data_IF_455994603109
#
_entry.id   IF_455994603109
#
_cell.length_a   1.000
_cell.length_b   1.000
_cell.length_c   1.000
_cell.angle_alpha   90.00
_cell.angle_beta   90.00
_cell.angle_gamma   90.00
#
_symmetry.space_group_name_H-M   'P 1'
#
loop_
_entity.id
_entity.type
_entity.pdbx_description
1 polymer ?
#
# COMPACT_ATOMS: atom_id res chain seq x y z
N UNK A 1 -14.67 -37.79 11.45
CA UNK A 1 -14.59 -36.10 11.97
C UNK A 1 -13.52 -35.35 11.15
N UNK A 2 -13.73 -34.45 10.26
CA UNK A 2 -13.64 -33.02 9.80
C UNK A 2 -13.00 -32.00 10.81
N UNK A 3 -11.58 -31.90 10.80
CA UNK A 3 -10.80 -30.85 11.39
C UNK A 3 -11.55 -29.47 11.72
N UNK A 4 -11.70 -28.51 12.94
CA UNK A 4 -11.91 -27.10 12.71
C UNK A 4 -11.04 -27.05 11.95
N UNK A 5 -11.81 -26.31 10.63
CA UNK A 5 -11.22 -25.31 9.57
C UNK A 5 -11.09 -23.80 10.62
N UNK A 6 -9.93 -23.32 10.90
CA UNK A 6 -10.26 -21.99 11.72
C UNK A 6 -10.89 -21.13 10.76
N UNK A 7 -11.59 -20.35 11.03
CA UNK A 7 -12.56 -19.70 9.87
C UNK A 7 -10.91 -18.46 9.43
N UNK A 8 -11.10 -18.08 8.54
CA UNK A 8 -10.16 -17.59 7.29
C UNK A 8 -10.73 -16.11 7.83
N UNK A 9 -9.69 -15.34 8.00
CA UNK A 9 -9.92 -13.44 8.99
C UNK A 9 -10.88 -13.50 7.45
N UNK A 10 -12.21 -13.34 6.74
CA UNK A 10 -13.13 -12.89 6.00
C UNK A 10 -13.77 -11.48 6.91
N UNK A 11 -13.96 -10.54 5.86
CA UNK A 11 -14.53 -9.50 5.90
C UNK A 11 -15.05 -9.01 7.17
N UNK A 12 -15.04 -9.15 8.63
CA UNK A 12 -15.21 -8.36 9.45
C UNK A 12 -14.68 -7.59 9.93
N UNK A 13 -13.81 -7.03 9.15
CA UNK A 13 -12.61 -5.52 10.06
C UNK A 13 -12.21 -5.11 8.87
N UNK A 14 -12.60 -4.22 8.07
CA UNK A 14 -12.07 -3.56 6.93
C UNK A 14 -11.04 -2.74 7.39
N UNK A 15 -10.54 -1.73 8.50
CA UNK A 15 -9.83 -0.92 8.98
C UNK A 15 -8.23 -2.07 9.26
N UNK A 16 -8.44 -3.17 10.16
CA UNK A 16 -7.67 -3.73 10.33
C UNK A 16 -6.65 -4.13 8.99
N UNK A 17 -7.73 -4.26 7.90
CA UNK A 17 -7.24 -4.92 6.57
C UNK A 17 -6.17 -4.18 6.03
N UNK A 18 -6.73 -2.82 5.88
CA UNK A 18 -6.01 -1.69 5.95
C UNK A 18 -4.44 -1.11 6.14
N UNK A 19 -5.09 -1.48 7.59
CA UNK A 19 -3.38 -1.64 8.38
C UNK A 19 -2.72 -2.71 8.47
N UNK A 20 -2.86 -3.74 7.90
CA UNK A 20 -2.33 -4.59 7.17
C UNK A 20 -1.74 -4.71 5.88
N UNK A 21 -2.50 -3.88 5.32
CA UNK A 21 -1.89 -3.68 3.68
C UNK A 21 -0.80 -2.53 4.63
N UNK A 22 -0.67 -1.76 5.10
CA UNK A 22 0.70 -0.77 5.14
C UNK A 22 1.47 -1.82 5.98
N UNK A 23 1.34 -2.87 6.65
CA UNK A 23 2.85 -3.49 6.92
C UNK A 23 3.50 -4.00 5.73
N UNK A 24 2.53 -4.27 4.57
CA UNK A 24 3.05 -4.90 3.65
C UNK A 24 3.92 -3.51 3.17
N UNK A 25 3.11 -2.39 2.80
CA UNK A 25 4.09 -1.31 2.13
C UNK A 25 5.49 -1.20 3.27
N UNK A 26 5.31 -1.06 4.56
CA UNK A 26 6.43 -0.76 5.38
C UNK A 26 7.33 -1.82 4.37
N UNK A 27 7.20 -3.25 4.29
CA UNK A 27 8.15 -4.25 4.07
C UNK A 27 8.83 -4.06 2.91
N UNK A 28 8.09 -3.56 1.93
CA UNK A 28 8.19 -3.62 -0.08
C UNK A 28 8.80 -1.98 -0.17
N UNK A 29 8.71 -1.23 0.70
CA UNK A 29 9.83 0.41 0.81
C UNK A 29 10.65 -0.06 1.13
N UNK A 30 10.99 -0.82 2.47
CA UNK A 30 11.99 -0.72 3.41
C UNK A 30 13.30 -2.05 2.27
N UNK A 31 12.32 -3.20 1.74
CA UNK A 31 13.07 -3.73 0.63
C UNK A 31 13.67 -3.04 -0.81
N UNK A 32 12.51 -1.99 -1.10
CA UNK A 32 13.25 -1.10 -2.48
C UNK A 32 14.40 -0.06 -1.95
N UNK A 33 14.67 0.55 -0.56
CA UNK A 33 15.13 1.25 -0.03
C UNK A 33 16.86 0.82 -0.24
N UNK A 34 16.82 -0.24 0.08
CA UNK A 34 18.30 -1.23 0.52
C UNK A 34 18.58 -1.61 -1.27
N UNK A 35 17.68 -2.07 -2.06
CA UNK A 35 17.81 -2.72 -3.31
C UNK A 35 19.26 -2.11 -3.89
N UNK A 36 19.28 -0.79 -4.20
CA UNK A 36 20.42 -0.59 -4.86
C UNK A 36 21.84 -0.90 -4.65
N UNK A 37 22.30 -0.74 -3.06
CA UNK A 37 23.53 -1.35 -2.36
C UNK A 37 23.40 -2.85 -2.31
N UNK A 38 22.46 -3.14 -1.93
CA UNK A 38 22.58 -4.53 -2.04
C UNK A 38 22.90 -5.51 -3.65
N UNK A 39 22.52 -5.27 -4.53
CA UNK A 39 22.64 -5.40 -5.75
C UNK A 39 24.26 -5.15 -6.10
N UNK A 40 24.82 -4.09 -5.59
CA UNK A 40 26.28 -3.42 -6.13
C UNK A 40 26.83 -4.73 -4.92
N UNK A 41 26.64 -5.03 -3.90
CA UNK A 41 27.48 -6.37 -2.89
C UNK A 41 27.09 -7.53 -3.52
N UNK A 42 26.05 -7.47 -3.80
CA UNK A 42 25.81 -9.08 -4.15
C UNK A 42 25.94 -9.87 -5.10
N UNK A 43 25.57 -8.47 -6.31
CA UNK A 43 24.79 -8.97 -7.61
C UNK A 43 23.54 -9.40 -8.02
N UNK A 44 23.33 -9.60 -9.23
CA UNK A 44 21.66 -9.85 -9.14
C UNK A 44 21.37 -11.33 -9.34
N UNK A 45 21.48 -11.94 -7.97
CA UNK A 45 21.21 -13.42 -7.81
C UNK A 45 19.71 -13.98 -8.53
N UNK A 46 19.23 -15.10 -8.66
CA UNK A 46 17.69 -15.54 -8.28
C UNK A 46 16.99 -15.06 -7.61
N UNK A 47 17.54 -14.72 -5.85
CA UNK A 47 16.61 -14.35 -5.02
C UNK A 47 16.86 -12.64 -5.03
N UNK A 48 17.50 -11.64 -5.20
CA UNK A 48 17.43 -10.42 -5.81
C UNK A 48 16.28 -10.68 -6.66
N UNK A 49 16.59 -10.86 -7.94
CA UNK A 49 15.37 -10.90 -9.10
C UNK A 49 14.10 -11.03 -8.67
N UNK A 50 14.01 -12.02 -7.62
CA UNK A 50 12.39 -12.39 -6.90
C UNK A 50 11.67 -11.40 -6.31
N UNK A 51 12.85 -11.07 -5.56
CA UNK A 51 12.69 -9.64 -4.49
C UNK A 51 11.67 -8.66 -5.22
N UNK A 52 12.88 -7.98 -6.38
CA UNK A 52 12.56 -7.07 -7.19
C UNK A 52 10.78 -7.07 -7.92
N UNK A 53 10.60 -8.60 -8.39
CA UNK A 53 9.16 -8.94 -9.15
C UNK A 53 8.22 -8.96 -7.86
N UNK A 54 8.93 -9.09 -6.71
CA UNK A 54 7.57 -8.68 -5.58
C UNK A 54 7.54 -7.43 -5.38
N UNK A 55 8.52 -6.73 -4.78
CA UNK A 55 8.15 -5.19 -4.80
C UNK A 55 7.45 -4.82 -6.27
N UNK A 56 8.01 -5.02 -7.85
CA UNK A 56 7.11 -4.67 -8.74
C UNK A 56 5.04 -5.08 -8.51
N UNK A 57 5.31 -6.06 -8.11
CA UNK A 57 3.92 -7.08 -8.12
C UNK A 57 2.87 -5.96 -7.19
N UNK A 58 3.44 -6.07 -5.98
CA UNK A 58 2.99 -5.14 -4.78
C UNK A 58 2.26 -3.90 -5.23
N UNK A 59 3.50 -2.98 -5.46
CA UNK A 59 2.98 -1.33 -5.78
C UNK A 59 2.23 -1.17 -7.25
N UNK A 60 2.38 -2.40 -8.67
CA UNK A 60 1.43 -2.22 -9.68
C UNK A 60 -0.04 -2.79 -9.08
N UNK A 61 -0.03 -3.54 -8.42
CA UNK A 61 -1.29 -3.94 -7.87
C UNK A 61 -2.02 -3.87 -6.45
N UNK A 62 -1.53 -4.58 -5.51
CA UNK A 62 -2.08 -4.40 -4.40
C UNK A 62 -1.99 -2.60 -3.81
N UNK A 63 -1.23 -1.80 -4.16
CA UNK A 63 -0.93 -0.30 -3.42
C UNK A 63 -1.75 0.70 -4.43
N UNK A 64 -2.26 -0.10 -5.72
CA UNK A 64 -3.34 1.17 -6.60
C UNK A 64 -4.79 1.06 -6.01
N UNK A 65 -4.79 -1.05 -5.53
CA UNK A 65 -6.18 -1.35 -4.87
C UNK A 65 -6.51 -0.86 -3.47
N UNK A 66 -5.50 -0.28 -2.72
CA UNK A 66 -5.69 0.45 -1.53
C UNK A 66 -5.99 1.57 -1.60
N UNK A 67 -5.48 2.12 -2.73
CA UNK A 67 -5.58 3.53 -2.62
C UNK A 67 -7.11 3.47 -2.82
N UNK A 68 -7.57 3.06 -3.33
CA UNK A 68 -8.60 2.77 -4.08
C UNK A 68 -10.08 2.85 -2.74
N UNK A 69 -9.75 1.80 -1.89
CA UNK A 69 -10.60 1.40 -0.70
C UNK A 69 -10.78 2.86 -0.07
N UNK A 70 -9.23 3.47 0.09
CA UNK A 70 -9.52 4.91 0.82
C UNK A 70 -10.13 6.13 -0.13
N UNK A 71 -10.12 6.13 -0.92
CA UNK A 71 -10.23 7.78 -2.02
C UNK A 71 -11.92 7.44 -2.50
N UNK A 72 -12.28 6.13 -2.64
CA UNK A 72 -13.62 5.89 -3.32
C UNK A 72 -14.44 5.39 -2.15
N UNK A 73 -14.18 5.28 -1.00
CA UNK A 73 -14.92 4.47 0.54
C UNK A 73 -15.18 4.83 1.55
N UNK A 74 -13.59 4.81 1.94
CA UNK A 74 -13.60 5.06 3.14
C UNK A 74 -13.57 7.09 3.43
N UNK A 75 -12.89 7.32 2.39
CA UNK A 75 -12.84 8.73 2.73
C UNK A 75 -14.05 9.79 2.32
N UNK A 76 -14.75 8.84 1.49
CA UNK A 76 -16.43 9.69 1.87
C UNK A 76 -17.14 9.57 2.55
N UNK A 77 -16.99 8.57 3.44
CA UNK A 77 -17.72 8.15 4.69
C UNK A 77 -16.97 9.03 5.36
N UNK A 78 -15.71 9.16 6.37
CA UNK A 78 -14.80 10.31 7.24
C UNK A 78 -15.67 11.60 6.94
N UNK A 79 -15.42 12.09 5.62
CA UNK A 79 -16.10 13.25 4.94
C UNK A 79 -17.59 13.72 5.64
N UNK A 80 -18.59 12.96 5.48
CA UNK A 80 -19.70 12.79 6.21
C UNK A 80 -19.85 12.79 7.77
N UNK A 81 -19.38 12.02 8.28
CA UNK A 81 -18.93 11.52 9.89
C UNK A 81 -17.92 13.25 10.29
N UNK A 82 -17.09 13.69 9.66
CA UNK A 82 -16.04 14.45 10.20
C UNK A 82 -15.57 15.12 9.70
N UNK A 83 -15.97 16.24 8.95
CA UNK A 83 -16.07 16.99 7.72
C UNK A 83 -14.89 18.11 8.37
N UNK A 84 -14.36 18.09 9.27
CA UNK A 84 -12.88 18.81 9.66
C UNK A 84 -12.09 18.28 9.38
N UNK A 85 -11.66 16.61 9.09
CA UNK A 85 -11.04 16.16 8.44
C UNK A 85 -10.93 16.32 7.10
N UNK A 86 -11.84 16.93 6.25
CA UNK A 86 -11.54 16.99 4.89
C UNK A 86 -10.45 17.77 4.26
N UNK A 87 -9.46 18.77 4.95
CA UNK A 87 -8.19 18.88 4.29
C UNK A 87 -7.05 18.33 4.72
N UNK A 88 -7.05 17.14 5.98
CA UNK A 88 -6.15 16.05 5.47
C UNK A 88 -6.33 15.04 4.85
N UNK A 89 -8.04 14.75 4.35
CA UNK A 89 -8.01 13.41 3.88
C UNK A 89 -7.64 14.16 2.12
N UNK A 90 -7.59 15.60 1.90
CA UNK A 90 -7.29 16.27 0.75
C UNK A 90 -5.70 16.28 0.18
N UNK A 91 -5.22 16.25 1.28
CA UNK A 91 -3.40 16.04 1.39
C UNK A 91 -3.33 14.60 1.20
N UNK A 92 -3.65 13.59 2.24
CA UNK A 92 -3.43 12.27 1.78
C UNK A 92 -3.97 11.75 0.31
N UNK A 93 -4.69 12.36 -0.37
CA UNK A 93 -5.47 11.93 -1.88
C UNK A 93 -4.06 12.51 -2.37
N UNK A 94 -3.16 14.14 -2.73
CA UNK A 94 -2.39 14.51 -3.00
C UNK A 94 -1.31 13.84 -3.11
N UNK A 95 -0.65 12.91 -1.60
CA UNK A 95 0.27 12.22 -1.34
C UNK A 95 0.11 10.74 -2.43
N UNK A 96 -1.08 10.57 -2.47
CA UNK A 96 -1.34 9.08 -3.42
C UNK A 96 -1.04 9.82 -4.29
N UNK A 97 -1.23 10.57 -5.20
CA UNK A 97 -0.78 11.12 -7.15
C UNK A 97 0.38 11.22 -6.84
N UNK A 98 1.14 12.04 -5.78
CA UNK A 98 2.77 11.96 -5.62
C UNK A 98 3.54 10.38 -5.65
N UNK A 99 3.10 9.58 -4.57
CA UNK A 99 3.65 8.31 -4.70
C UNK A 99 3.52 7.57 -5.69
N UNK A 100 2.28 7.63 -6.50
CA UNK A 100 2.03 7.10 -8.20
C UNK A 100 2.76 7.56 -9.08
N UNK A 101 3.01 8.99 -8.82
CA UNK A 101 4.11 9.35 -10.10
C UNK A 101 5.65 8.91 -9.62
N UNK A 102 6.17 9.03 -8.39
CA UNK A 102 7.05 8.36 -8.34
C UNK A 102 7.73 6.83 -8.76
N UNK A 103 6.41 6.00 -8.64
CA UNK A 103 6.45 4.54 -8.78
C UNK A 103 6.35 4.20 -9.88
N UNK A 104 5.83 5.60 -10.97
CA UNK A 104 5.78 4.82 -12.17
C UNK A 104 7.55 4.96 -12.86
N UNK A 105 8.55 6.20 -12.73
CA UNK A 105 9.91 6.03 -12.58
C UNK A 105 10.72 5.14 -12.21
N UNK A 106 10.27 4.48 -10.59
CA UNK A 106 10.25 3.21 -9.92
C UNK A 106 10.63 2.61 -10.80
N UNK A 107 8.77 2.01 -11.13
CA UNK A 107 8.94 1.04 -12.14
C UNK A 107 9.19 0.71 -13.17
N UNK A 108 9.36 1.83 -13.76
CA UNK A 108 10.74 1.80 -15.29
C UNK A 108 12.23 1.00 -14.71
N UNK A 109 12.98 1.66 -13.91
CA UNK A 109 14.02 1.08 -13.14
C UNK A 109 14.06 -0.08 -13.05
N UNK A 110 13.41 -0.66 -12.15
CA UNK A 110 12.97 -2.05 -11.68
C UNK A 110 13.20 -3.16 -12.46
N UNK A 111 12.12 -2.78 -13.60
CA UNK A 111 12.11 -3.31 -15.00
C UNK A 111 13.21 -3.17 -15.86
N UNK A 112 14.09 -2.33 -16.12
CA UNK A 112 15.34 -2.37 -16.70
C UNK A 112 16.24 -3.05 -15.76
N UNK A 113 16.33 -2.85 -14.20
CA UNK A 113 17.21 -3.69 -13.24
C UNK A 113 16.82 -5.46 -13.72
N UNK A 114 15.92 -5.74 -14.11
CA UNK A 114 15.43 -7.02 -14.24
C UNK A 114 16.62 -7.44 -15.86
N UNK A 115 16.41 -6.65 -16.59
CA UNK A 115 17.32 -6.98 -17.79
C UNK A 115 18.57 -7.23 -18.14
N UNK A 116 18.95 -5.60 -17.02
CA UNK A 116 20.67 -5.40 -17.33
C UNK A 116 21.01 -4.82 -15.55
N UNK A 117 21.14 -5.81 -15.02
CA UNK A 117 21.85 -5.92 -13.82
C UNK A 117 22.67 -4.46 -12.98
N UNK A 118 23.52 -4.32 -14.60
CA UNK A 118 24.35 -2.84 -13.90
C UNK A 118 23.43 -1.62 -13.78
N UNK A 119 22.56 -1.34 -14.36
CA UNK A 119 21.40 -0.41 -14.66
C UNK A 119 20.67 -0.34 -13.26
N UNK A 120 21.36 0.30 -12.19
CA UNK A 120 20.71 0.22 -11.17
C UNK A 120 19.58 1.27 -11.15
N UNK A 121 18.71 1.21 -9.96
CA UNK A 121 18.00 2.40 -9.62
C UNK A 121 17.90 3.48 -8.98
N UNK A 122 17.81 4.79 -9.36
CA UNK A 122 17.99 5.91 -8.42
C UNK A 122 17.94 5.64 -7.19
N UNK A 123 19.16 5.30 -5.95
CA UNK A 123 18.78 4.98 -4.69
C UNK A 123 18.60 5.95 -3.88
N UNK A 124 18.55 7.79 -4.50
CA UNK A 124 17.81 8.77 -3.95
C UNK A 124 16.57 8.87 -3.93
N UNK A 125 15.94 8.37 -5.23
CA UNK A 125 14.29 8.02 -4.99
C UNK A 125 13.56 6.98 -4.60
N UNK A 126 14.46 5.94 -4.30
CA UNK A 126 14.31 4.51 -3.58
C UNK A 126 14.32 4.87 -2.30
N UNK A 127 15.36 5.33 -1.24
CA UNK A 127 14.86 6.30 -0.07
C UNK A 127 14.02 7.56 0.13
N UNK A 128 13.34 7.85 -0.82
CA UNK A 128 12.78 9.10 -0.94
C UNK A 128 10.84 8.40 -0.88
N UNK A 129 10.80 7.81 -2.20
CA UNK A 129 9.23 6.74 -2.35
C UNK A 129 9.27 5.73 -0.73
N UNK A 130 10.15 5.21 -0.23
CA UNK A 130 10.45 4.18 0.82
C UNK A 130 9.98 5.36 2.26
N UNK A 131 10.40 6.24 2.25
CA UNK A 131 9.91 7.43 3.73
C UNK A 131 8.97 7.52 3.43
N UNK A 132 8.46 8.37 2.50
CA UNK A 132 7.26 9.16 1.98
C UNK A 132 6.42 8.17 2.21
N UNK A 133 5.74 6.65 1.63
CA UNK A 133 5.30 6.14 2.02
C UNK A 133 5.11 5.59 3.54
N UNK A 134 6.08 4.78 4.36
CA UNK A 134 5.95 4.99 5.84
C UNK A 134 5.13 5.89 6.58
N UNK A 135 5.80 7.27 5.84
CA UNK A 135 5.12 8.35 7.12
C UNK A 135 3.54 8.46 6.73
N UNK A 136 3.50 8.23 4.94
CA UNK A 136 2.15 8.86 4.79
C UNK A 136 0.86 7.28 5.65
N UNK A 137 1.52 6.39 5.75
CA UNK A 137 0.65 5.20 5.85
C UNK A 137 0.39 5.20 7.58
N UNK A 138 1.61 5.75 8.38
CA UNK A 138 1.31 6.17 9.64
C UNK A 138 0.49 7.43 10.00
N UNK A 139 0.34 8.45 9.17
CA UNK A 139 -0.14 9.86 9.03
C UNK A 139 -1.48 8.68 9.09
N UNK A 140 -2.28 8.22 8.08
CA UNK A 140 -3.67 7.39 7.76
C UNK A 140 -4.10 6.82 9.21
N UNK A 141 -3.28 5.73 9.45
CA UNK A 141 -3.24 5.20 10.32
C UNK A 141 -3.46 5.59 12.10
N UNK A 142 -2.99 7.14 12.66
CA UNK A 142 -3.19 7.93 13.06
C UNK A 142 -4.06 8.82 13.32
N UNK A 143 -4.79 9.23 12.06
CA UNK A 143 -5.56 10.32 12.29
C UNK A 143 -7.10 9.16 11.53
N UNK A 144 -7.54 9.38 9.85
CA UNK A 144 -8.40 8.77 8.97
C UNK A 144 -8.61 7.42 9.78
N UNK A 145 -7.50 6.22 9.96
CA UNK A 145 -8.27 5.01 10.08
C UNK A 145 -8.76 4.60 12.14
N UNK A 146 -8.29 5.67 12.47
CA UNK A 146 -8.53 6.07 14.45
C UNK A 146 -10.22 6.92 14.15
N UNK A 147 -10.36 7.94 13.67
CA UNK A 147 -11.87 8.57 13.34
C UNK A 147 -12.51 7.50 12.77
N UNK A 148 -12.30 6.77 11.82
CA UNK A 148 -13.07 5.60 11.01
C UNK A 148 -13.54 4.38 12.44
N UNK A 149 -12.41 3.95 12.88
CA UNK A 149 -12.79 3.33 13.78
C UNK A 149 -13.62 3.83 14.98
N UNK A 150 -13.96 5.22 15.24
CA UNK A 150 -14.67 5.72 16.53
C UNK A 150 -16.06 6.20 15.88
N UNK A 151 -16.27 6.56 14.59
CA UNK A 151 -17.47 7.24 13.99
C UNK A 151 -18.24 6.25 12.76
N UNK A 152 -17.73 4.85 12.37
CA UNK A 152 -18.02 3.99 11.75
C UNK A 152 -19.16 3.41 12.23
N UNK A 153 -20.32 3.14 11.95
CA UNK A 153 -21.40 1.97 12.18
C UNK A 153 -21.10 0.68 11.70
N UNK A 154 -21.15 -0.50 12.52
CA UNK A 154 -21.71 -1.84 11.90
C UNK A 154 -21.72 -1.84 10.31
N UNK A 155 -22.82 -1.05 9.95
CA UNK A 155 -23.38 -1.10 8.47
C UNK A 155 -22.45 -0.59 7.64
N UNK A 156 -21.70 0.25 7.83
CA UNK A 156 -20.38 1.00 6.93
C UNK A 156 -19.59 0.12 6.93
N UNK A 157 -19.29 0.07 8.07
CA UNK A 157 -17.78 -1.04 7.91
C UNK A 157 -17.97 -2.18 6.95
N UNK A 158 -19.17 -2.94 7.31
CA UNK A 158 -19.32 -3.69 6.10
C UNK A 158 -19.79 -3.73 4.72
N UNK A 159 -20.53 -2.46 4.26
CA UNK A 159 -20.50 -1.88 3.30
C UNK A 159 -19.05 -1.61 2.68
N UNK A 160 -18.09 -0.71 3.31
CA UNK A 160 -16.26 -0.57 2.97
C UNK A 160 -16.17 -2.29 2.81
N UNK A 161 -15.97 -3.28 3.91
CA UNK A 161 -15.94 -4.61 3.68
C UNK A 161 -15.96 -5.17 2.19
N UNK A 162 -17.42 -4.93 1.69
CA UNK A 162 -18.08 -5.98 0.48
C UNK A 162 -17.33 -4.88 -0.59
N UNK A 163 -17.21 -3.91 -0.88
CA UNK A 163 -16.65 -2.93 -1.90
C UNK A 163 -15.01 -3.36 -2.01
N UNK A 164 -14.22 -3.65 -0.96
CA UNK A 164 -13.03 -3.90 -0.88
C UNK A 164 -12.93 -5.28 -1.51
N UNK A 165 -14.03 -6.45 -1.00
CA UNK A 165 -13.95 -7.41 -1.55
C UNK A 165 -14.20 -7.86 -2.85
N UNK A 166 -15.25 -7.00 -3.34
CA UNK A 166 -15.72 -7.10 -4.64
C UNK A 166 -14.98 -6.40 -5.51
N UNK A 167 -13.46 -5.44 -5.44
CA UNK A 167 -12.71 -4.47 -6.19
C UNK A 167 -11.60 -6.19 -6.03
N UNK A 168 -11.19 -6.76 -5.57
CA UNK A 168 -10.14 -7.50 -6.04
C UNK A 168 -10.60 -8.74 -6.71
N UNK A 169 -12.20 -9.28 -6.43
CA UNK A 169 -12.69 -9.97 -7.30
C UNK A 169 -12.75 -9.83 -9.44
N UNK A 170 -12.85 -8.40 -9.53
CA UNK A 170 -13.20 -7.66 -10.63
C UNK A 170 -11.95 -7.66 -11.84
N UNK A 171 -10.31 -7.90 -10.80
CA UNK A 171 -9.10 -7.67 -11.70
C UNK A 171 -8.45 -9.01 -11.59
#
# INVERSE_FOLDING_TARGET
MLPFARPAPAADDPLGLLAACHDKVRRFAGMLERLPAHVEQHGMDAGTATSVRQILRYFDVAGPLHHQDEERDLFPLLRRHVPELAPVLAGLEQEHAALGAQWQVLRQQLQGLLVQPEALPDAGLCRQFARQYCAHAAQEEAGPFAEAARCLDAGELLALSQAMVARRQAG
#
